data_IF_819458936879
#
_entry.id   IF_819458936879
#
_cell.length_a   1.000
_cell.length_b   1.000
_cell.length_c   1.000
_cell.angle_alpha   90.00
_cell.angle_beta   90.00
_cell.angle_gamma   90.00
#
_symmetry.space_group_name_H-M   'P 1'
#
loop_
_entity.id
_entity.type
_entity.pdbx_description
1 polymer ?
#
# COMPACT_ATOMS: atom_id res chain seq x y z
N UNK A 1 37.13 39.84 -55.63
CA UNK A 1 36.10 39.36 -55.21
C UNK A 1 35.82 38.67 -54.63
N UNK A 2 34.98 38.16 -53.25
CA UNK A 2 34.51 37.77 -51.92
C UNK A 2 34.61 36.26 -51.98
N UNK A 3 35.09 35.79 -51.00
CA UNK A 3 35.29 34.57 -50.35
C UNK A 3 33.90 34.14 -48.97
N UNK A 4 33.06 33.63 -49.37
CA UNK A 4 32.02 33.31 -48.87
C UNK A 4 31.99 31.86 -47.56
N UNK A 5 32.40 32.04 -46.31
CA UNK A 5 32.65 31.40 -44.96
C UNK A 5 31.60 31.09 -44.74
N UNK A 6 30.97 29.65 -44.78
CA UNK A 6 29.96 29.42 -44.14
C UNK A 6 30.09 28.71 -42.38
N UNK A 7 29.35 29.13 -41.97
CA UNK A 7 29.51 28.67 -40.34
C UNK A 7 28.59 27.47 -40.06
N UNK A 8 28.65 26.41 -40.05
CA UNK A 8 27.64 25.49 -39.24
C UNK A 8 27.56 25.82 -37.73
N UNK A 9 26.56 26.07 -37.02
CA UNK A 9 25.96 26.29 -36.17
C UNK A 9 25.22 25.21 -35.74
N UNK A 10 26.03 24.61 -34.86
CA UNK A 10 25.77 23.12 -34.42
C UNK A 10 24.75 23.00 -32.83
N UNK A 11 23.52 23.12 -33.05
CA UNK A 11 22.94 23.29 -31.55
C UNK A 11 23.30 21.95 -30.89
N UNK A 12 23.61 21.93 -29.60
CA UNK A 12 23.78 20.80 -29.02
C UNK A 12 22.90 20.68 -28.33
N UNK A 13 21.42 19.88 -28.30
CA UNK A 13 19.98 19.61 -28.15
C UNK A 13 20.72 18.85 -26.33
N UNK A 14 20.45 19.75 -25.17
CA UNK A 14 21.03 18.70 -23.98
C UNK A 14 19.57 18.11 -23.66
N UNK A 15 19.62 16.60 -23.99
CA UNK A 15 18.78 16.22 -23.30
C UNK A 15 18.15 15.84 -21.94
N UNK A 16 18.11 16.64 -20.91
CA UNK A 16 18.12 16.63 -19.36
C UNK A 16 16.81 15.21 -18.97
N UNK A 17 17.71 14.19 -19.22
CA UNK A 17 17.09 13.18 -18.69
C UNK A 17 16.23 13.81 -17.07
N UNK A 18 15.07 14.04 -17.12
CA UNK A 18 14.64 14.52 -15.37
C UNK A 18 14.52 12.87 -15.10
N UNK A 19 15.74 12.79 -13.89
CA UNK A 19 15.10 11.64 -12.46
C UNK A 19 13.79 11.81 -12.44
N UNK A 20 12.97 10.95 -13.27
CA UNK A 20 11.75 10.14 -12.03
C UNK A 20 12.06 10.14 -10.94
N UNK A 21 12.15 10.90 -9.85
CA UNK A 21 11.59 10.24 -8.44
C UNK A 21 10.42 10.23 -8.54
N UNK A 22 10.95 8.96 -6.92
CA UNK A 22 9.68 7.79 -6.94
C UNK A 22 8.79 9.19 -5.86
N UNK A 23 8.61 9.74 -6.30
CA UNK A 23 7.75 10.92 -5.22
C UNK A 23 6.57 10.75 -5.83
N UNK A 24 5.86 10.18 -4.76
CA UNK A 24 4.13 10.25 -5.54
C UNK A 24 3.68 11.65 -5.78
N UNK A 25 3.26 12.41 -6.71
CA UNK A 25 2.74 14.06 -7.54
C UNK A 25 2.05 14.07 -6.05
N UNK A 26 1.76 15.50 -5.17
CA UNK A 26 0.81 15.84 -4.07
C UNK A 26 -0.42 16.26 -5.21
N UNK A 27 -2.08 16.01 -4.62
CA UNK A 27 -3.11 15.95 -5.61
C UNK A 27 -3.69 17.28 -4.62
N UNK A 28 -4.14 18.24 -4.85
CA UNK A 28 -5.10 18.78 -4.44
C UNK A 28 -7.07 18.55 -4.50
N UNK A 29 -7.39 17.96 -3.07
CA UNK A 29 -8.20 17.53 -2.81
C UNK A 29 -9.26 18.44 -1.61
N UNK A 30 -10.27 18.41 -1.16
CA UNK A 30 -11.29 18.94 -0.59
C UNK A 30 -11.93 17.95 0.17
N UNK A 31 -11.87 16.80 -0.05
CA UNK A 31 -12.86 15.54 0.70
C UNK A 31 -12.25 15.42 1.77
N UNK A 32 -13.26 15.29 2.84
CA UNK A 32 -13.66 14.95 3.94
C UNK A 32 -13.29 13.40 4.39
N UNK A 33 -12.48 13.04 6.03
CA UNK A 33 -12.62 11.92 6.15
C UNK A 33 -13.63 11.02 6.24
N UNK A 34 -13.64 9.95 5.72
CA UNK A 34 -14.52 9.20 5.18
C UNK A 34 -14.63 7.70 6.69
N UNK A 35 -15.69 6.87 6.58
CA UNK A 35 -15.78 6.03 7.99
C UNK A 35 -15.19 4.74 7.22
N UNK A 36 -14.57 3.64 7.43
CA UNK A 36 -14.44 2.37 7.29
C UNK A 36 -15.59 1.08 7.81
N UNK A 37 -16.72 1.76 8.56
CA UNK A 37 -17.72 0.45 8.87
C UNK A 37 -18.00 -0.22 7.57
N UNK A 38 -17.92 -0.08 6.19
CA UNK A 38 -17.94 -1.30 5.58
C UNK A 38 -17.14 -1.96 5.56
N UNK A 39 -15.74 -1.89 5.45
CA UNK A 39 -14.39 -2.88 5.87
C UNK A 39 -14.85 -3.23 6.35
N UNK A 40 -14.69 -2.52 8.07
CA UNK A 40 -14.37 -3.61 9.07
C UNK A 40 -15.59 -4.66 9.30
N UNK A 41 -16.82 -4.55 9.04
CA UNK A 41 -17.58 -5.59 8.64
C UNK A 41 -17.36 -6.21 7.46
N UNK A 42 -16.73 -6.22 6.37
CA UNK A 42 -16.19 -6.86 5.72
C UNK A 42 -15.20 -7.98 6.24
N UNK A 43 -14.00 -7.36 6.82
CA UNK A 43 -13.01 -7.65 6.94
C UNK A 43 -13.47 -9.03 8.55
N UNK A 44 -14.02 -8.55 9.49
CA UNK A 44 -14.74 -9.25 10.45
C UNK A 44 -15.69 -10.16 9.80
N UNK A 45 -16.42 -10.15 8.79
CA UNK A 45 -16.80 -11.68 8.27
C UNK A 45 -15.77 -12.23 7.61
N UNK A 46 -14.83 -12.22 6.73
CA UNK A 46 -14.27 -12.64 6.10
C UNK A 46 -12.82 -13.07 5.81
N UNK A 47 -12.40 -12.52 7.49
CA UNK A 47 -11.01 -12.40 7.84
C UNK A 47 -11.10 -13.65 8.96
N UNK A 48 -10.22 -14.83 9.08
CA UNK A 48 -10.36 -15.20 10.39
C UNK A 48 -9.25 -14.21 11.55
N UNK A 49 -9.53 -14.95 12.65
CA UNK A 49 -8.57 -13.53 13.66
C UNK A 49 -6.97 -14.62 13.54
N UNK A 50 -7.02 -15.44 12.81
CA UNK A 50 -4.90 -15.91 12.67
C UNK A 50 -4.80 -14.98 11.22
N UNK A 51 -5.99 -14.42 10.73
CA UNK A 51 -5.67 -13.17 9.34
C UNK A 51 -6.05 -14.47 8.38
N UNK A 52 -6.65 -15.52 8.12
CA UNK A 52 -7.40 -16.27 6.94
C UNK A 52 -8.07 -15.42 6.20
N UNK A 53 -8.23 -15.62 4.80
CA UNK A 53 -8.85 -14.39 3.67
C UNK A 53 -9.86 -15.65 3.36
N UNK A 54 -11.29 -15.10 3.58
CA UNK A 54 -12.29 -15.84 2.48
C UNK A 54 -12.67 -15.27 1.18
N UNK A 55 -11.98 -15.13 0.21
CA UNK A 55 -11.38 -14.80 -0.77
C UNK A 55 -13.11 -15.12 -1.71
N UNK A 56 -13.68 -16.34 -2.15
CA UNK A 56 -15.11 -17.17 -1.81
C UNK A 56 -16.19 -16.24 -1.65
N UNK A 57 -16.22 -15.63 -0.06
CA UNK A 57 -17.18 -14.90 0.65
C UNK A 57 -16.97 -13.28 0.41
N UNK A 58 -15.54 -12.44 0.25
CA UNK A 58 -15.73 -11.42 -0.51
C UNK A 58 -15.89 -11.19 -1.80
N UNK A 59 -16.03 -12.32 -2.79
CA UNK A 59 -16.28 -12.75 -3.61
C UNK A 59 -17.81 -12.40 -4.32
N UNK A 60 -19.01 -12.96 -3.34
CA UNK A 60 -20.33 -13.26 -2.82
C UNK A 60 -20.34 -11.48 -2.58
N UNK A 61 -19.73 -11.04 -1.10
CA UNK A 61 -20.05 -9.62 -1.32
C UNK A 61 -19.16 -8.97 -1.94
N UNK A 62 -19.43 -8.62 -2.94
CA UNK A 62 -18.11 -7.77 -4.17
C UNK A 62 -19.14 -6.34 -4.21
N UNK A 63 -20.30 -6.35 -4.35
CA UNK A 63 -21.30 -5.53 -3.79
C UNK A 63 -20.89 -4.54 -3.13
N UNK A 64 -20.71 -5.01 -1.97
CA UNK A 64 -19.97 -4.33 -0.47
C UNK A 64 -18.82 -4.32 -0.66
N UNK A 65 -17.67 -4.37 -0.83
CA UNK A 65 -16.28 -4.46 -1.35
C UNK A 65 -16.02 -3.31 -2.47
N UNK A 66 -16.86 -3.40 -3.21
CA UNK A 66 -16.81 -1.97 -4.46
C UNK A 66 -17.21 -0.90 -3.48
N UNK A 67 -18.78 -0.84 -3.10
CA UNK A 67 -19.39 0.24 -2.40
C UNK A 67 -18.21 1.14 -1.31
N UNK A 68 -17.19 -0.01 -0.67
CA UNK A 68 -16.60 0.60 0.05
C UNK A 68 -15.09 1.22 -1.06
N UNK A 69 -14.88 0.88 -1.83
CA UNK A 69 -13.24 0.87 -2.53
C UNK A 69 -13.98 2.14 -3.63
N UNK A 70 -15.47 2.68 -4.01
CA UNK A 70 -15.67 3.74 -4.11
C UNK A 70 -15.39 4.93 -3.27
N UNK A 71 -15.91 4.84 -2.08
CA UNK A 71 -15.66 5.60 -0.63
C UNK A 71 -14.18 6.21 -0.76
N UNK A 72 -13.47 5.03 -1.30
CA UNK A 72 -11.96 5.84 -1.27
C UNK A 72 -11.74 6.54 -2.30
N UNK A 73 -12.05 5.74 -3.22
CA UNK A 73 -12.00 6.36 -4.53
C UNK A 73 -12.36 7.93 -4.85
N UNK A 74 -13.42 8.56 -4.12
CA UNK A 74 -13.79 9.30 -3.87
C UNK A 74 -13.06 10.60 -3.15
N UNK A 75 -12.14 9.82 -2.36
CA UNK A 75 -11.75 10.75 -0.63
C UNK A 75 -10.53 11.11 -0.34
N UNK A 76 -9.97 11.49 -1.82
CA UNK A 76 -8.33 11.84 -1.45
C UNK A 76 -7.72 12.49 0.08
N UNK A 77 -7.13 11.77 1.17
CA UNK A 77 -6.51 12.73 2.13
C UNK A 77 -5.28 13.80 1.81
N UNK A 78 -6.26 15.17 2.91
CA UNK A 78 -5.63 16.03 2.49
C UNK A 78 -5.51 16.84 4.16
N UNK A 79 -4.31 17.56 4.22
CA UNK A 79 -3.85 17.96 5.48
C UNK A 79 -4.77 19.31 5.84
N UNK A 80 -6.10 19.90 5.08
CA UNK A 80 -6.85 20.70 5.47
C UNK A 80 -8.04 20.07 6.19
N UNK A 81 -8.42 19.28 6.20
CA UNK A 81 -9.57 18.35 6.74
C UNK A 81 -9.41 17.37 7.33
N UNK A 82 -8.21 16.44 7.37
CA UNK A 82 -7.67 15.03 7.88
C UNK A 82 -7.01 15.39 8.75
N UNK A 83 -6.89 14.63 10.43
CA UNK A 83 -5.82 15.10 10.88
C UNK A 83 -4.68 13.48 9.78
N UNK A 84 -3.60 13.92 10.63
CA UNK A 84 -2.78 12.64 10.20
C UNK A 84 -2.82 11.41 10.65
N UNK A 85 -3.74 11.14 11.86
CA UNK A 85 -4.28 9.63 12.56
C UNK A 85 -5.04 8.95 11.11
N UNK A 86 -6.30 10.21 10.71
CA UNK A 86 -7.06 9.64 9.72
C UNK A 86 -6.46 9.62 8.59
N UNK A 87 -5.33 10.28 8.32
CA UNK A 87 -4.94 9.90 6.70
C UNK A 87 -4.03 8.07 6.57
N UNK A 88 -3.47 8.19 7.77
CA UNK A 88 -2.49 7.10 7.98
C UNK A 88 -3.49 5.90 7.83
N UNK A 89 -4.67 5.89 8.73
CA UNK A 89 -5.73 4.82 8.76
C UNK A 89 -6.24 4.65 6.96
N UNK A 90 -6.97 6.21 6.74
CA UNK A 90 -7.29 5.68 5.38
C UNK A 90 -6.20 4.76 4.56
N UNK A 91 -4.90 5.27 4.44
CA UNK A 91 -4.12 4.43 4.05
C UNK A 91 -3.67 3.16 4.04
N UNK A 92 -3.37 3.02 5.11
CA UNK A 92 -3.66 1.65 5.78
C UNK A 92 -4.84 0.58 5.09
N UNK A 93 -5.88 1.08 5.50
CA UNK A 93 -7.17 0.74 5.25
C UNK A 93 -6.95 0.51 3.45
N UNK A 94 -6.92 1.52 2.54
CA UNK A 94 -6.44 1.56 1.20
C UNK A 94 -5.74 0.18 0.63
N UNK A 95 -4.53 0.44 1.26
CA UNK A 95 -4.08 -0.68 0.67
C UNK A 95 -4.10 -2.26 1.00
N UNK A 96 -4.88 -2.08 1.89
CA UNK A 96 -5.33 -3.53 2.26
C UNK A 96 -6.58 -4.14 1.25
N UNK A 97 -7.44 -2.72 1.48
CA UNK A 97 -8.31 -3.49 0.31
C UNK A 97 -8.59 -3.57 -0.95
N UNK A 98 -7.82 -2.89 -1.62
CA UNK A 98 -7.07 -2.86 -2.95
C UNK A 98 -6.08 -3.82 -2.95
N UNK A 99 -5.72 -4.36 -2.39
CA UNK A 99 -4.99 -6.08 -2.55
C UNK A 99 -6.39 -7.14 -2.50
N UNK A 100 -6.79 -6.92 -1.53
CA UNK A 100 -7.97 -8.04 -1.94
C UNK A 100 -8.86 -7.95 -2.88
N UNK A 101 -9.37 -6.85 -3.52
CA UNK A 101 -9.03 -5.95 -4.47
C UNK A 101 -8.72 -7.09 -6.05
N UNK A 102 -7.23 -6.68 -5.58
CA UNK A 102 -6.77 -7.40 -6.86
C UNK A 102 -6.88 -9.17 -6.79
N UNK A 103 -6.85 -9.82 -5.19
CA UNK A 103 -7.05 -11.05 -5.57
C UNK A 103 -8.43 -11.43 -6.51
N UNK A 104 -9.49 -10.64 -5.47
CA UNK A 104 -10.72 -10.66 -6.13
C UNK A 104 -11.13 -11.36 -7.55
N UNK A 105 -10.40 -9.86 -8.01
CA UNK A 105 -11.02 -9.44 -9.20
C UNK A 105 -9.40 -10.97 -10.72
N UNK A 106 -8.82 -11.40 -9.48
CA UNK A 106 -8.26 -12.69 -10.57
C UNK A 106 -8.08 -14.03 -10.01
N UNK A 107 -9.85 -14.35 -9.21
CA UNK A 107 -9.69 -15.37 -8.40
C UNK A 107 -10.15 -16.45 -9.82
N UNK A 108 -10.04 -17.82 -9.56
CA UNK A 108 -8.84 -17.95 -8.42
C UNK A 108 -7.47 -18.33 -8.75
N UNK A 109 -6.68 -17.91 -7.76
CA UNK A 109 -4.80 -17.80 -7.90
C UNK A 109 -4.47 -18.37 -7.32
N UNK A 110 -3.19 -19.12 -7.44
CA UNK A 110 -2.44 -20.13 -6.72
C UNK A 110 -1.39 -18.95 -5.31
N UNK A 111 -0.79 -17.81 -6.24
CA UNK A 111 0.04 -16.69 -5.67
C UNK A 111 -0.43 -15.06 -6.40
N UNK A 112 -0.68 -14.23 -5.31
CA UNK A 112 -0.56 -12.97 -6.08
C UNK A 112 0.25 -12.68 -6.67
N UNK A 113 1.47 -13.03 -6.67
CA UNK A 113 2.25 -12.54 -7.45
C UNK A 113 2.28 -13.39 -9.01
N UNK A 114 1.19 -14.23 -9.17
CA UNK A 114 1.13 -14.86 -10.61
C UNK A 114 0.14 -14.05 -11.09
N UNK A 115 -0.31 -13.08 -10.44
CA UNK A 115 -1.05 -12.02 -11.45
C UNK A 115 -0.95 -10.99 -12.24
N UNK A 116 0.74 -10.84 -12.11
CA UNK A 116 1.34 -9.98 -12.90
C UNK A 116 2.05 -10.42 -14.56
N UNK A 117 1.55 -11.87 -14.04
CA UNK A 117 2.29 -12.57 -15.52
C UNK A 117 1.66 -12.48 -16.92
N UNK A 118 1.87 -11.87 -17.65
CA UNK A 118 1.14 -11.53 -18.93
C UNK A 118 1.08 -9.76 -19.10
N UNK A 119 1.68 -9.13 -18.38
CA UNK A 119 1.34 -7.32 -18.24
C UNK A 119 3.05 -7.22 -18.47
N UNK A 120 3.22 -6.61 -19.77
CA UNK A 120 4.04 -5.61 -19.99
C UNK A 120 4.64 -4.84 -19.12
N UNK A 121 5.88 -4.36 -18.89
CA UNK A 121 6.95 -3.63 -18.22
C UNK A 121 6.55 -3.21 -16.43
N UNK A 122 5.56 -4.25 -16.03
CA UNK A 122 5.51 -4.77 -14.44
C UNK A 122 6.37 -5.25 -14.02
N UNK A 123 6.72 -4.82 -13.10
CA UNK A 123 8.27 -5.76 -12.54
C UNK A 123 7.69 -6.31 -11.11
N UNK A 124 6.87 -5.87 -10.30
CA UNK A 124 5.77 -6.79 -9.22
C UNK A 124 4.40 -6.55 -9.36
N UNK A 125 4.00 -7.60 -8.90
CA UNK A 125 2.45 -7.50 -8.83
C UNK A 125 1.97 -5.87 -8.09
N UNK A 126 2.60 -5.59 -7.03
CA UNK A 126 2.53 -4.24 -6.43
C UNK A 126 3.09 -3.43 -7.26
N UNK A 127 3.54 -3.36 -8.33
CA UNK A 127 3.50 -1.84 -9.63
C UNK A 127 2.25 -2.25 -10.49
N UNK A 128 1.57 -2.93 -10.23
CA UNK A 128 0.24 -2.35 -11.14
C UNK A 128 -0.60 -1.76 -10.84
N UNK A 129 -0.76 -0.73 -11.72
CA UNK A 129 -1.62 0.52 -11.62
C UNK A 129 -3.38 0.32 -11.55
N UNK A 130 -3.70 0.09 -10.59
CA UNK A 130 -4.83 -0.10 -10.63
C UNK A 130 -6.18 0.72 -9.79
N UNK A 131 -5.74 1.26 -9.01
CA UNK A 131 -5.99 2.18 -7.77
C UNK A 131 -6.31 3.67 -8.45
N UNK A 132 -7.45 3.86 -8.26
CA UNK A 132 -8.01 5.50 -8.74
C UNK A 132 -8.49 5.92 -7.40
N UNK A 133 -7.50 6.82 -7.26
CA UNK A 133 -8.26 7.75 -6.11
C UNK A 133 -8.05 9.55 -6.58
N UNK A 134 -9.34 10.15 -6.44
CA UNK A 134 -9.81 11.17 -7.51
C UNK A 134 -9.10 11.05 -8.62
N UNK A 135 -7.96 11.95 -8.56
CA UNK A 135 -7.27 12.50 -9.80
C UNK A 135 -5.88 11.93 -10.13
N UNK A 136 -5.54 10.98 -9.18
CA UNK A 136 -4.57 10.24 -9.22
C UNK A 136 -4.83 8.38 -9.53
N UNK A 137 -3.67 8.15 -10.02
CA UNK A 137 -3.68 6.36 -10.21
C UNK A 137 -2.34 6.22 -9.71
N UNK A 138 -2.76 5.17 -9.03
CA UNK A 138 -1.75 4.36 -7.62
C UNK A 138 -1.58 3.00 -7.77
N UNK A 139 -0.56 2.38 -7.68
CA UNK A 139 -0.11 0.89 -7.35
C UNK A 139 0.07 0.85 -5.94
N UNK A 140 0.37 -0.32 -5.54
CA UNK A 140 0.23 -0.67 -3.84
C UNK A 140 1.64 -0.33 -3.86
N UNK A 141 2.26 -0.30 -4.57
CA UNK A 141 4.08 0.54 -4.09
C UNK A 141 3.73 2.03 -3.77
N UNK A 142 2.60 2.58 -4.31
CA UNK A 142 2.82 3.81 -4.28
C UNK A 142 2.52 4.43 -2.90
N UNK A 143 1.35 3.43 -2.88
CA UNK A 143 0.57 4.09 -1.32
C UNK A 143 1.64 3.25 0.00
N UNK A 144 2.60 2.42 -0.02
CA UNK A 144 3.47 2.16 0.55
C UNK A 144 4.76 2.88 0.65
N UNK A 145 5.39 2.75 -0.25
CA UNK A 145 6.51 3.24 -0.44
C UNK A 145 6.79 4.85 -0.82
N UNK A 146 5.36 5.65 -1.37
CA UNK A 146 5.82 6.76 -1.96
C UNK A 146 4.52 7.58 -0.86
N UNK A 147 4.20 6.94 0.30
CA UNK A 147 2.80 7.99 0.85
C UNK A 147 3.51 7.06 2.02
N UNK A 148 3.11 6.37 2.58
CA UNK A 148 3.05 5.63 3.84
C UNK A 148 4.22 5.97 4.62
N UNK A 149 5.00 5.35 4.22
CA UNK A 149 6.36 5.63 4.52
C UNK A 149 7.35 6.88 4.59
N UNK A 150 7.06 7.49 3.77
CA UNK A 150 8.03 8.93 3.97
C UNK A 150 7.12 9.98 4.56
N UNK A 151 5.71 9.97 4.87
CA UNK A 151 4.78 10.74 5.48
C UNK A 151 4.83 10.56 6.66
N UNK A 152 4.66 9.32 7.34
CA UNK A 152 4.01 9.47 8.58
C UNK A 152 5.42 8.72 9.60
N UNK A 153 6.32 8.20 8.98
CA UNK A 153 7.67 7.96 10.14
C UNK A 153 6.71 7.40 10.89
N UNK A 154 6.35 5.82 10.54
CA UNK A 154 4.92 5.24 12.17
C UNK A 154 5.80 3.96 11.27
N UNK A 155 6.74 2.99 12.09
CA UNK A 155 7.34 1.60 11.51
C UNK A 155 6.35 0.31 11.94
N UNK A 156 5.65 0.46 12.83
CA UNK A 156 4.53 -0.34 12.91
C UNK A 156 3.29 -0.35 11.70
N UNK A 157 3.17 0.24 10.83
CA UNK A 157 2.38 0.19 9.49
C UNK A 157 3.34 -1.20 8.85
N UNK A 158 4.70 -1.92 8.84
CA UNK A 158 4.81 -2.97 8.33
C UNK A 158 4.34 -4.20 8.65
N UNK A 159 4.05 -3.65 10.15
CA UNK A 159 2.76 -4.99 10.30
C UNK A 159 1.38 -4.91 9.89
N UNK A 160 0.79 -3.94 9.99
CA UNK A 160 -0.72 -3.42 9.64
C UNK A 160 -0.88 -3.40 8.28
N UNK A 161 0.08 -3.27 7.02
CA UNK A 161 -0.51 -3.75 5.54
C UNK A 161 0.45 -5.15 5.03
N UNK A 162 -0.65 -5.40 4.61
CA UNK A 162 -0.80 -7.31 4.28
C UNK A 162 -0.63 -7.40 2.77
N UNK A 163 0.36 -7.45 2.36
CA UNK A 163 0.63 -7.57 0.76
C UNK A 163 0.00 -8.48 0.22
N UNK A 164 -0.60 -9.75 0.85
CA UNK A 164 -0.81 -10.93 0.64
C UNK A 164 -0.17 -12.05 0.48
N UNK A 165 1.10 -11.55 0.34
CA UNK A 165 2.59 -12.64 0.35
C UNK A 165 2.52 -13.75 2.04
N UNK A 166 3.00 -14.89 1.31
CA UNK A 166 3.19 -15.65 3.05
C UNK A 166 3.74 -15.29 4.37
N UNK A 167 4.62 -14.71 3.53
CA UNK A 167 6.01 -13.40 4.79
C UNK A 167 5.39 -12.21 5.25
N UNK A 168 4.41 -12.20 4.71
CA UNK A 168 3.56 -10.60 5.44
C UNK A 168 2.73 -10.69 6.58
N UNK A 169 2.43 -9.96 7.39
CA UNK A 169 1.58 -10.04 8.24
C UNK A 169 0.23 -10.63 8.04
N UNK A 170 -0.40 -10.53 9.19
CA UNK A 170 -1.41 -11.18 8.97
C UNK A 170 -2.89 -10.09 8.68
N UNK A 171 -3.68 -10.16 7.54
CA UNK A 171 -4.44 -9.47 7.43
C UNK A 171 -5.16 -8.89 8.31
N UNK A 172 -5.91 -7.80 9.17
CA UNK A 172 -6.74 -7.30 10.79
C UNK A 172 -7.79 -7.88 9.78
N UNK A 173 -8.12 -8.22 10.90
CA UNK A 173 -9.89 -8.96 11.07
C UNK A 173 -10.92 -7.06 11.40
N UNK A 174 -10.45 -6.15 11.49
CA UNK A 174 -10.88 -5.30 11.72
C UNK A 174 -10.52 -3.49 11.09
N UNK A 175 -11.11 -3.34 10.62
CA UNK A 175 -10.31 -1.83 10.21
C UNK A 175 -9.53 -1.17 11.09
N UNK A 176 -8.47 -0.04 10.67
CA UNK A 176 -7.94 1.16 11.09
C UNK A 176 -8.93 1.96 11.59
N UNK A 177 -8.63 2.77 12.10
CA UNK A 177 -9.62 4.06 12.78
C UNK A 177 -8.67 5.33 13.42
N UNK A 178 -8.85 6.09 13.22
CA UNK A 178 -8.08 7.70 14.20
C UNK A 178 -7.75 7.62 15.27
N UNK A 179 -9.13 6.99 16.33
CA UNK A 179 -8.88 7.11 17.37
C UNK A 179 -8.86 5.75 17.91
N UNK A 180 -8.48 4.61 17.37
CA UNK A 180 -7.66 3.23 17.59
C UNK A 180 -6.55 3.38 17.10
N UNK A 181 -5.79 4.20 16.45
CA UNK A 181 -5.06 4.07 15.11
C UNK A 181 -3.73 3.30 16.50
N UNK A 182 -2.90 3.85 17.27
CA UNK A 182 -1.98 3.53 18.10
C UNK A 182 -2.44 2.56 18.85
N UNK A 183 -3.42 1.75 19.12
CA UNK A 183 -3.70 0.17 19.70
C UNK A 183 -3.96 -0.69 18.69
N UNK A 184 -4.77 -0.59 17.82
CA UNK A 184 -4.02 -1.20 16.37
C UNK A 184 -2.97 -1.27 16.16
N UNK A 185 -2.20 -0.33 15.72
CA UNK A 185 -1.40 -0.24 15.79
C UNK A 185 0.34 -1.20 16.20
N UNK A 186 0.41 -1.12 17.90
CA UNK A 186 0.53 -1.37 18.42
C UNK A 186 0.22 -3.13 18.88
N UNK A 187 -0.91 -3.39 18.86
CA UNK A 187 -1.18 -5.03 18.59
C UNK A 187 -0.87 -5.21 16.97
N UNK A 188 -1.11 -5.20 16.30
CA UNK A 188 -0.42 -5.72 14.89
C UNK A 188 1.03 -5.85 15.00
N UNK A 189 1.73 -4.78 15.88
CA UNK A 189 3.19 -5.39 15.78
C UNK A 189 3.28 -6.71 17.16
N UNK A 190 2.78 -6.24 17.84
CA UNK A 190 2.77 -7.62 19.25
C UNK A 190 2.68 -8.82 18.54
N UNK A 191 1.59 -8.76 17.85
CA UNK A 191 0.97 -10.06 17.39
C UNK A 191 2.03 -10.51 16.22
N UNK A 192 2.77 -9.99 15.15
CA UNK A 192 3.86 -10.24 14.43
C UNK A 192 5.02 -10.45 15.02
N UNK A 193 5.03 -10.27 16.13
CA UNK A 193 6.35 -10.40 16.84
C UNK A 193 6.40 -11.72 17.44
N UNK A 194 5.53 -11.96 18.07
CA UNK A 194 5.05 -13.30 18.99
C UNK A 194 4.65 -14.41 17.98
N UNK A 195 4.74 -14.17 16.53
CA UNK A 195 4.57 -15.17 15.65
C UNK A 195 5.53 -16.33 15.70
N UNK A 196 6.06 -16.86 15.96
CA UNK A 196 6.93 -18.19 15.88
C UNK A 196 7.27 -18.35 14.58
N UNK A 197 6.31 -18.50 13.79
CA UNK A 197 6.41 -18.75 12.43
C UNK A 197 7.25 -18.53 11.95
N UNK A 198 7.63 -16.92 12.17
CA UNK A 198 8.66 -15.61 12.18
C UNK A 198 9.07 -15.40 12.45
N UNK A 199 9.57 -15.46 14.25
CA UNK A 199 9.90 -14.91 14.55
C UNK A 199 10.75 -15.71 15.98
N UNK A 200 11.76 -16.43 16.08
CA UNK A 200 12.31 -17.13 16.75
C UNK A 200 12.88 -16.82 17.74
N UNK A 201 13.03 -16.43 19.10
CA UNK A 201 13.70 -15.44 20.18
C UNK A 201 14.08 -16.45 21.13
N UNK A 202 15.38 -17.13 21.45
CA UNK A 202 15.74 -18.41 22.27
C UNK A 202 16.94 -17.14 22.75
N UNK A 203 17.36 -17.78 24.17
CA UNK A 203 18.36 -17.25 25.11
C UNK A 203 19.64 -16.84 24.34
N UNK A 204 19.91 -17.74 23.30
CA UNK A 204 20.96 -18.62 22.52
C UNK A 204 20.96 -17.75 21.02
N UNK A 205 19.66 -17.89 20.35
CA UNK A 205 19.64 -17.67 19.17
C UNK A 205 18.62 -16.90 18.70
N UNK A 206 18.64 -15.99 17.79
CA UNK A 206 17.55 -15.06 17.42
C UNK A 206 17.09 -15.23 15.93
N UNK A 207 15.98 -15.49 15.20
CA UNK A 207 16.21 -15.84 14.00
C UNK A 207 14.49 -14.72 13.85
N UNK A 208 14.88 -13.41 13.09
CA UNK A 208 13.98 -12.69 13.04
C UNK A 208 13.35 -12.71 11.18
N UNK A 209 12.42 -12.44 11.15
CA UNK A 209 11.50 -11.89 9.68
C UNK A 209 12.53 -11.24 9.11
N UNK A 210 12.43 -11.59 7.51
CA UNK A 210 13.29 -10.59 6.66
C UNK A 210 12.60 -9.06 6.33
N UNK A 211 11.10 -9.13 6.97
CA UNK A 211 11.16 -7.82 7.19
C UNK A 211 11.85 -6.94 8.50
N UNK A 212 12.78 -7.20 9.10
CA UNK A 212 13.38 -6.41 9.81
C UNK A 212 14.63 -5.92 9.08
N UNK A 213 15.16 -6.77 7.77
CA UNK A 213 16.30 -6.41 7.05
C UNK A 213 15.83 -5.35 5.84
N UNK A 214 14.50 -5.63 5.22
CA UNK A 214 13.66 -5.23 3.84
C UNK A 214 13.75 -3.54 4.65
N UNK A 215 12.79 -3.56 5.88
CA UNK A 215 12.89 -2.39 6.34
C UNK A 215 13.45 -1.81 7.68
N UNK A 216 15.10 -2.30 7.63
CA UNK A 216 15.58 -1.76 8.67
C UNK A 216 16.13 -0.17 8.92
N UNK A 217 16.02 0.45 8.17
CA UNK A 217 15.77 2.15 7.99
C UNK A 217 14.60 2.85 8.57
N UNK A 218 13.48 2.09 8.61
CA UNK A 218 12.45 2.54 9.33
C UNK A 218 12.32 2.30 10.80
N UNK A 219 12.84 1.09 10.93
CA UNK A 219 12.87 0.88 12.42
C UNK A 219 14.00 1.43 13.05
N UNK A 220 14.82 1.99 12.29
CA UNK A 220 16.07 2.69 13.07
C UNK A 220 16.08 4.99 13.39
N UNK A 221 14.30 4.79 13.06
CA UNK A 221 14.46 6.55 13.29
C UNK A 221 13.56 6.70 14.85
#
# INVERSE_FOLDING_TARGET
MKKTTALFFYSFLALTLTLSSCKVQDYPSNARPVTHEIWDSLVQEHVSPEGWVDYPGFIQDSSRLNRYLHLLEGSHPNDKHWSRDEQLAYWINAYNAFTVKLIVDHYPVASIKDIKNGIPFVNTVWDIKFIQIEQATYDLNNIEHGIIRPKFNEPRVHFAVNCASVSCPKLSNRAYTADQLDEQLTQAARDFLGDESKNKVSKDKVELSKIFSWYGGDFKK
#
